data_IF_088467664448
#
_entry.id   IF_088467664448
#
_cell.length_a   1.000
_cell.length_b   1.000
_cell.length_c   1.000
_cell.angle_alpha   90.00
_cell.angle_beta   90.00
_cell.angle_gamma   90.00
#
_symmetry.space_group_name_H-M   'P 1'
#
loop_
_entity.id
_entity.type
_entity.pdbx_description
1 polymer ?
#
# COMPACT_ATOMS: atom_id res chain seq x y z
N UNK A 1 38.11 2.36 -2.61
CA UNK A 1 37.64 2.46 -1.58
C UNK A 1 36.87 3.75 -1.41
N UNK A 2 35.68 3.59 -0.80
CA UNK A 2 35.22 4.64 -0.16
C UNK A 2 35.50 5.28 0.87
N UNK A 3 35.62 6.30 1.31
CA UNK A 3 36.36 6.74 2.76
C UNK A 3 35.42 7.95 2.93
N UNK A 4 34.79 7.64 4.17
CA UNK A 4 34.11 9.15 5.04
C UNK A 4 33.44 8.06 6.04
N UNK A 5 33.01 9.05 6.98
CA UNK A 5 32.25 8.57 8.29
C UNK A 5 31.05 7.77 8.04
N UNK A 6 30.38 8.02 7.13
CA UNK A 6 29.03 7.12 6.71
C UNK A 6 29.52 6.02 6.56
N UNK A 7 30.40 5.48 5.57
CA UNK A 7 30.83 3.97 5.35
C UNK A 7 31.23 3.48 6.73
N UNK A 8 32.39 3.79 7.33
CA UNK A 8 32.71 3.49 8.98
C UNK A 8 31.42 3.66 9.87
N UNK A 9 29.98 4.15 9.73
CA UNK A 9 29.50 4.55 10.45
C UNK A 9 28.58 3.07 10.14
N UNK A 10 28.35 2.86 9.12
CA UNK A 10 27.54 1.80 8.54
C UNK A 10 28.65 0.33 9.07
N UNK A 11 29.81 0.44 8.46
CA UNK A 11 30.38 -0.80 9.24
C UNK A 11 30.81 -1.20 10.21
N UNK A 12 30.20 -0.31 11.38
CA UNK A 12 29.94 -0.16 12.89
C UNK A 12 28.68 -0.88 13.14
N UNK A 13 27.85 -0.32 12.32
CA UNK A 13 26.28 -0.33 12.51
C UNK A 13 26.45 -2.11 12.45
N UNK A 14 27.27 -2.77 11.41
CA UNK A 14 26.85 -4.47 10.88
C UNK A 14 27.07 -4.67 12.34
N UNK A 15 28.55 -4.65 12.44
CA UNK A 15 28.81 -5.58 14.02
C UNK A 15 28.18 -5.90 15.11
N UNK A 16 27.08 -4.75 15.52
CA UNK A 16 25.27 -4.90 16.20
C UNK A 16 24.76 -5.80 15.29
N UNK A 17 24.55 -5.84 14.36
CA UNK A 17 23.08 -6.87 13.84
C UNK A 17 23.65 -7.80 13.81
N UNK A 18 22.31 -8.90 14.56
CA UNK A 18 22.22 -10.25 14.60
C UNK A 18 21.72 -10.29 12.92
N UNK A 19 22.20 -11.90 12.75
CA UNK A 19 22.04 -12.83 11.20
C UNK A 19 20.42 -12.72 11.16
N UNK A 20 20.51 -12.13 9.53
CA UNK A 20 18.90 -11.75 9.13
C UNK A 20 18.13 -10.90 9.86
N UNK A 21 18.89 -9.84 10.68
CA UNK A 21 18.28 -8.70 10.91
C UNK A 21 19.31 -7.18 9.99
N UNK A 22 18.16 -5.84 10.11
CA UNK A 22 19.01 -4.72 9.67
C UNK A 22 19.10 -3.78 10.79
N UNK A 23 20.16 -3.30 11.10
CA UNK A 23 20.45 -2.16 12.00
C UNK A 23 21.11 -0.55 11.21
N UNK A 24 19.94 0.43 11.45
CA UNK A 24 20.01 1.56 10.89
C UNK A 24 20.63 2.99 11.92
N UNK A 25 21.15 3.51 11.19
CA UNK A 25 21.42 4.98 12.06
C UNK A 25 20.31 6.21 12.08
N UNK A 26 20.09 7.20 13.04
CA UNK A 26 19.49 7.85 13.22
C UNK A 26 19.37 8.66 11.29
N UNK A 27 20.26 8.75 10.38
CA UNK A 27 19.75 9.59 9.64
C UNK A 27 19.12 8.93 8.55
N UNK A 28 19.35 7.81 8.09
CA UNK A 28 18.36 6.24 7.58
C UNK A 28 17.18 6.32 8.21
N UNK A 29 16.96 6.44 9.63
CA UNK A 29 15.59 6.01 10.55
C UNK A 29 14.40 7.65 10.15
N UNK A 30 15.24 8.63 10.04
CA UNK A 30 15.02 9.86 9.20
C UNK A 30 13.83 9.41 8.17
N UNK A 31 14.84 9.05 6.58
CA UNK A 31 14.72 8.86 5.54
C UNK A 31 13.75 8.46 5.21
N UNK A 32 13.67 6.98 5.94
CA UNK A 32 12.83 6.09 5.95
C UNK A 32 11.32 6.06 6.83
N UNK A 33 11.53 7.14 7.74
CA UNK A 33 10.33 7.38 8.06
C UNK A 33 9.33 6.37 9.26
N UNK A 34 8.16 6.19 8.69
CA UNK A 34 7.01 5.15 9.39
C UNK A 34 7.31 4.06 8.69
N UNK A 35 8.00 3.54 7.28
CA UNK A 35 8.05 2.12 6.84
C UNK A 35 8.47 1.22 7.00
N UNK A 36 9.02 1.29 8.13
CA UNK A 36 9.32 -0.07 8.83
C UNK A 36 8.75 -0.12 10.45
N UNK A 37 8.53 -1.12 11.21
CA UNK A 37 8.27 -1.31 12.39
C UNK A 37 10.13 -1.33 13.00
N UNK A 38 10.36 0.01 14.38
CA UNK A 38 11.64 -0.19 14.55
C UNK A 38 11.58 -0.66 16.22
N UNK A 39 12.85 -1.06 16.18
CA UNK A 39 13.32 -1.15 17.84
C UNK A 39 14.40 -0.46 18.12
N UNK A 40 13.93 0.68 19.32
CA UNK A 40 15.27 0.88 19.69
C UNK A 40 16.37 0.29 20.26
N UNK A 41 17.74 0.62 19.98
CA UNK A 41 18.84 -0.36 20.67
C UNK A 41 19.51 1.19 21.66
N UNK A 42 18.82 2.57 21.43
CA UNK A 42 19.57 3.55 22.19
C UNK A 42 20.54 3.91 22.11
N UNK A 43 21.58 4.53 22.46
CA UNK A 43 23.07 5.07 22.53
C UNK A 43 23.94 3.97 22.60
N UNK A 44 24.83 3.20 21.53
CA UNK A 44 25.65 2.55 21.18
C UNK A 44 27.15 3.01 21.17
N UNK A 45 27.88 3.03 22.12
CA UNK A 45 29.50 3.27 21.88
C UNK A 45 29.76 2.56 21.04
N UNK A 46 30.75 3.20 19.86
CA UNK A 46 31.17 2.48 18.55
C UNK A 46 32.34 2.84 18.23
N UNK A 47 33.28 2.06 18.17
CA UNK A 47 34.83 2.52 17.84
C UNK A 47 34.56 3.20 16.94
N UNK A 48 35.56 4.77 17.37
CA UNK A 48 36.03 5.97 16.62
C UNK A 48 34.69 6.82 16.43
N UNK A 49 33.93 6.99 17.10
CA UNK A 49 33.03 8.07 17.59
C UNK A 49 33.14 8.25 18.94
N UNK A 50 33.22 9.27 19.30
CA UNK A 50 33.01 9.79 20.72
C UNK A 50 31.82 9.95 21.70
N UNK A 51 31.12 10.14 20.83
CA UNK A 51 29.44 10.19 21.32
C UNK A 51 29.02 8.57 21.23
N UNK A 52 27.79 8.36 22.35
CA UNK A 52 27.06 7.11 21.52
C UNK A 52 26.44 7.32 20.45
N UNK A 53 26.22 6.56 19.89
CA UNK A 53 25.40 6.72 18.26
C UNK A 53 23.94 5.89 18.83
N UNK A 54 22.90 6.27 18.44
CA UNK A 54 21.38 5.85 18.75
C UNK A 54 21.41 5.08 17.50
N UNK A 55 20.95 3.89 17.99
CA UNK A 55 20.67 2.80 16.63
C UNK A 55 18.89 2.56 16.66
N UNK A 56 18.69 2.04 15.44
CA UNK A 56 17.08 1.08 15.25
C UNK A 56 17.40 -0.25 14.44
N UNK A 57 17.19 -1.27 15.04
CA UNK A 57 16.76 -2.46 15.05
C UNK A 57 15.64 -2.29 13.47
N UNK A 58 15.28 -2.96 12.54
CA UNK A 58 14.34 -2.68 11.45
C UNK A 58 13.75 -3.82 12.09
N UNK A 59 12.58 -4.02 12.35
CA UNK A 59 11.48 -5.58 12.82
C UNK A 59 10.86 -5.77 11.65
N UNK A 60 10.30 -5.20 10.77
CA UNK A 60 9.00 -5.57 9.85
C UNK A 60 8.87 -4.23 8.91
N UNK A 61 8.52 -4.33 7.86
CA UNK A 61 7.89 -3.68 6.67
C UNK A 61 6.38 -3.30 7.24
N UNK A 62 6.53 -1.98 7.51
CA UNK A 62 4.99 -0.99 7.65
C UNK A 62 4.39 -1.33 6.75
N UNK A 63 3.34 -1.93 6.03
CA UNK A 63 2.10 -1.68 5.06
C UNK A 63 1.83 -0.33 5.71
N UNK A 64 2.24 1.36 5.33
CA UNK A 64 2.17 2.10 5.56
C UNK A 64 1.00 2.08 4.21
N UNK A 65 0.38 3.17 4.46
CA UNK A 65 -1.16 3.50 3.53
C UNK A 65 -0.49 4.35 2.51
N UNK A 66 0.51 4.86 2.61
CA UNK A 66 1.49 5.38 1.54
C UNK A 66 2.80 5.91 2.31
N UNK A 67 3.99 5.88 1.05
CA UNK A 67 5.29 6.50 0.96
C UNK A 67 5.27 8.20 1.97
N UNK A 68 4.65 9.32 1.17
CA UNK A 68 4.21 10.48 2.01
C UNK A 68 4.01 10.66 2.94
N UNK A 69 3.13 9.54 3.83
CA UNK A 69 2.50 9.66 5.01
C UNK A 69 3.49 8.85 5.86
N UNK A 70 4.19 8.14 5.72
CA UNK A 70 5.41 7.34 6.43
C UNK A 70 6.30 8.54 6.43
N UNK A 71 6.58 9.28 5.40
CA UNK A 71 7.87 10.32 5.44
C UNK A 71 7.14 11.75 6.45
N UNK A 72 6.02 11.97 6.92
CA UNK A 72 5.44 13.43 7.47
C UNK A 72 4.75 13.02 8.41
N UNK A 73 5.15 12.10 9.19
CA UNK A 73 4.39 12.21 10.61
C UNK A 73 4.18 13.42 12.02
N UNK A 74 5.01 14.49 11.28
CA UNK A 74 5.47 15.65 11.87
C UNK A 74 5.00 16.76 10.93
N UNK A 75 3.58 17.56 11.35
CA UNK A 75 3.50 19.01 10.56
C UNK A 75 3.84 19.15 9.45
N UNK A 76 2.51 18.64 8.22
CA UNK A 76 2.19 19.47 7.62
C UNK A 76 2.43 20.76 7.28
N UNK A 77 3.24 21.26 5.77
CA UNK A 77 3.10 22.58 5.63
C UNK A 77 1.62 22.63 4.97
N UNK A 78 0.95 24.14 4.96
CA UNK A 78 -0.29 24.61 4.38
C UNK A 78 -0.38 24.10 3.19
N UNK A 79 -1.48 23.83 2.42
CA UNK A 79 -1.50 23.32 1.11
C UNK A 79 -1.88 25.55 0.38
N UNK A 80 -0.96 25.43 -0.52
CA UNK A 80 -1.05 26.62 -0.91
C UNK A 80 -1.37 27.09 -2.74
N UNK A 81 -2.28 27.78 -3.00
CA UNK A 81 -2.62 28.24 -4.49
C UNK A 81 -2.92 26.81 -5.15
N UNK A 82 -4.20 26.12 -4.54
CA UNK A 82 -4.40 24.66 -4.64
C UNK A 82 -5.68 24.51 -4.80
N UNK A 83 -6.46 25.88 -4.20
CA UNK A 83 -7.96 25.91 -3.95
C UNK A 83 -8.67 25.17 -5.42
N UNK A 84 -8.35 25.63 -6.36
CA UNK A 84 -9.35 24.75 -7.60
C UNK A 84 -9.34 23.92 -7.57
N UNK A 85 -8.07 23.02 -7.58
CA UNK A 85 -7.75 21.55 -8.14
C UNK A 85 -8.82 21.01 -6.67
N UNK A 86 -8.27 21.14 -5.65
CA UNK A 86 -9.13 21.08 -4.44
C UNK A 86 -10.64 21.19 -3.89
N UNK A 87 -11.27 21.73 -4.62
CA UNK A 87 -12.34 22.48 -5.06
C UNK A 87 -13.26 20.91 -6.29
N UNK A 88 -12.19 20.82 -7.66
CA UNK A 88 -12.63 20.15 -8.38
C UNK A 88 -12.36 18.46 -7.81
N UNK A 89 -11.72 17.90 -7.03
CA UNK A 89 -11.37 16.72 -6.43
C UNK A 89 -12.81 16.46 -5.48
N UNK A 90 -13.13 17.56 -4.76
CA UNK A 90 -14.66 17.77 -3.64
C UNK A 90 -15.59 17.42 -4.24
N UNK A 91 -15.92 17.88 -5.60
CA UNK A 91 -16.93 18.35 -6.27
C UNK A 91 -17.43 17.11 -7.04
N UNK A 92 -16.54 16.15 -7.58
CA UNK A 92 -16.08 14.87 -8.78
C UNK A 92 -16.21 13.97 -7.03
N UNK A 93 -16.03 14.03 -5.89
CA UNK A 93 -16.32 13.41 -4.81
C UNK A 93 -17.56 13.25 -4.39
N UNK A 94 -18.11 14.58 -4.27
CA UNK A 94 -19.58 14.66 -4.16
C UNK A 94 -20.63 13.95 -4.80
N UNK A 95 -20.40 13.86 -6.10
CA UNK A 95 -21.11 13.14 -7.07
C UNK A 95 -20.94 12.10 -7.30
N UNK A 96 -19.63 11.36 -6.75
CA UNK A 96 -19.51 9.94 -6.53
C UNK A 96 -20.40 8.87 -5.44
N UNK A 97 -20.94 9.98 -4.41
CA UNK A 97 -21.89 10.06 -3.20
C UNK A 97 -23.23 9.88 -3.61
N UNK A 98 -24.06 10.35 -4.29
CA UNK A 98 -24.68 10.34 -5.37
C UNK A 98 -25.55 9.49 -6.60
N UNK A 99 -24.43 8.38 -6.42
CA UNK A 99 -24.12 7.64 -7.20
C UNK A 99 -23.36 7.31 -8.31
N UNK A 100 -22.94 8.53 -9.07
CA UNK A 100 -22.47 8.85 -10.36
C UNK A 100 -20.98 9.00 -9.93
N UNK A 101 -20.70 7.63 -10.38
CA UNK A 101 -18.95 6.87 -10.44
C UNK A 101 -18.03 8.39 -11.16
N UNK A 102 -16.91 8.34 -10.35
CA UNK A 102 -16.04 9.47 -11.28
C UNK A 102 -14.52 8.95 -11.09
N UNK A 103 -13.91 9.40 -12.47
CA UNK A 103 -12.84 9.20 -12.22
C UNK A 103 -11.57 10.59 -12.67
N UNK A 104 -10.84 10.38 -11.74
CA UNK A 104 -9.66 11.39 -12.35
C UNK A 104 -7.84 11.15 -12.17
N UNK A 105 -7.65 11.68 -13.20
CA UNK A 105 -5.80 11.60 -13.21
C UNK A 105 -5.27 12.95 -12.96
N UNK A 106 -4.45 12.67 -12.05
CA UNK A 106 -3.91 14.03 -11.03
C UNK A 106 -2.50 13.55 -12.08
N UNK A 107 -1.88 14.25 -13.06
CA UNK A 107 -1.28 14.62 -13.70
C UNK A 107 -0.11 16.03 -13.21
N UNK A 108 1.74 15.76 -13.37
CA UNK A 108 2.09 16.74 -12.68
C UNK A 108 3.50 16.64 -12.96
N UNK A 109 4.52 17.37 -12.46
CA UNK A 109 5.83 16.95 -12.27
C UNK A 109 6.11 16.47 -11.17
N UNK A 110 7.97 15.66 -10.96
CA UNK A 110 7.70 14.87 -9.38
C UNK A 110 7.76 16.10 -8.47
N UNK A 111 7.75 15.52 -7.59
CA UNK A 111 7.33 16.75 -5.99
C UNK A 111 6.83 18.26 -6.53
N UNK A 112 5.62 18.44 -7.04
CA UNK A 112 4.54 19.74 -7.44
C UNK A 112 3.61 19.70 -6.77
N UNK A 113 3.50 18.29 -6.06
CA UNK A 113 2.59 18.68 -4.91
C UNK A 113 1.34 17.52 -5.37
N UNK A 114 0.83 16.87 -5.73
CA UNK A 114 -0.19 15.62 -5.97
C UNK A 114 -0.06 15.06 -5.25
N UNK A 115 0.54 14.51 -4.45
CA UNK A 115 0.63 13.31 -2.85
C UNK A 115 0.10 14.55 -1.98
N UNK A 116 0.43 15.79 -1.89
CA UNK A 116 -0.11 16.96 -0.96
C UNK A 116 -1.68 16.99 -1.20
N UNK A 117 -1.38 17.45 -2.69
CA UNK A 117 -3.14 17.46 -2.84
C UNK A 117 -4.26 16.35 -2.55
N UNK A 118 -3.98 15.26 -2.89
CA UNK A 118 -4.62 14.15 -2.40
C UNK A 118 -5.08 13.75 -0.86
N UNK A 119 -3.83 14.21 -0.13
CA UNK A 119 -4.10 14.42 0.83
C UNK A 119 -5.03 15.26 1.75
N UNK A 120 -5.02 16.52 1.20
CA UNK A 120 -5.66 17.33 1.71
C UNK A 120 -7.21 17.32 1.28
N UNK A 121 -7.29 16.36 0.31
CA UNK A 121 -8.74 15.69 0.03
C UNK A 121 -9.10 14.98 1.56
N UNK A 122 -8.64 13.96 1.25
CA UNK A 122 -9.11 13.19 2.40
C UNK A 122 -8.78 14.30 4.10
N UNK A 123 -8.00 14.56 4.27
CA UNK A 123 -8.44 15.85 5.53
C UNK A 123 -9.29 16.40 5.37
N UNK A 124 -9.94 16.92 4.42
CA UNK A 124 -11.62 16.94 4.25
C UNK A 124 -12.58 16.05 4.43
N UNK A 125 -12.11 14.80 3.80
CA UNK A 125 -13.08 13.63 4.01
C UNK A 125 -13.08 13.12 5.51
N UNK A 126 -12.05 13.09 6.54
CA UNK A 126 -12.18 12.68 7.68
C UNK A 126 -13.59 12.13 8.22
N UNK A 127 -14.62 13.51 7.63
CA UNK A 127 -15.65 13.10 8.88
C UNK A 127 -16.51 12.38 8.32
N UNK A 128 -16.32 12.07 6.90
CA UNK A 128 -17.68 11.69 6.06
C UNK A 128 -17.40 9.70 6.07
N UNK A 129 -18.10 9.25 6.17
CA UNK A 129 -18.00 7.57 6.10
C UNK A 129 -17.95 7.20 4.54
N UNK A 130 -16.88 6.53 4.73
CA UNK A 130 -16.52 6.30 3.08
C UNK A 130 -15.29 5.06 3.54
N UNK A 131 -15.41 4.34 2.49
CA UNK A 131 -14.14 3.50 2.09
C UNK A 131 -13.02 3.79 1.67
N UNK A 132 -12.00 3.41 1.62
CA UNK A 132 -10.45 4.15 1.17
C UNK A 132 -9.96 2.90 0.68
N UNK A 133 -9.63 2.43 -0.72
CA UNK A 133 -8.84 1.62 -1.31
C UNK A 133 -7.49 2.10 -1.65
N UNK A 134 -6.34 1.84 -1.51
CA UNK A 134 -5.15 2.45 -1.96
C UNK A 134 -4.31 1.52 -2.91
N UNK A 135 -3.76 1.91 -4.06
CA UNK A 135 -2.98 0.75 -4.50
C UNK A 135 -1.55 1.29 -4.91
N UNK A 136 -0.53 0.45 -4.91
CA UNK A 136 0.89 1.36 -4.95
C UNK A 136 1.57 0.53 -6.15
N UNK A 137 1.63 1.45 -7.57
CA UNK A 137 2.36 0.58 -8.63
C UNK A 137 3.83 0.89 -8.54
N UNK A 138 4.21 -0.12 -8.67
CA UNK A 138 5.74 0.26 -8.83
C UNK A 138 6.91 -0.42 -9.70
N UNK A 139 8.11 0.00 -10.57
CA UNK A 139 8.60 -0.18 -11.21
C UNK A 139 9.56 -1.74 -11.09
N UNK A 140 9.25 -1.83 -10.19
CA UNK A 140 9.65 -3.99 -10.13
C UNK A 140 8.92 -4.79 -10.13
N UNK A 141 7.64 -4.55 -10.46
CA UNK A 141 5.99 -4.79 -10.71
C UNK A 141 5.32 -4.41 -11.64
N UNK A 142 6.33 -3.94 -12.65
CA UNK A 142 5.39 -3.51 -14.26
C UNK A 142 4.97 -4.46 -14.84
N UNK A 143 5.65 -5.90 -14.97
CA UNK A 143 5.21 -7.02 -15.65
C UNK A 143 4.97 -8.55 -14.71
N UNK A 144 4.26 -7.96 -13.27
CA UNK A 144 4.02 -8.77 -12.09
C UNK A 144 2.14 -8.41 -12.39
N UNK A 145 1.32 -9.70 -13.08
CA UNK A 145 -0.06 -9.14 -13.21
C UNK A 145 -0.80 -9.23 -11.87
N UNK A 146 -2.14 -7.93 -11.99
CA UNK A 146 -2.75 -7.56 -10.74
C UNK A 146 -1.76 -7.50 -9.18
N UNK A 147 -0.26 -7.29 -9.55
CA UNK A 147 0.61 -6.98 -8.11
C UNK A 147 -0.16 -5.67 -7.85
N UNK A 148 -0.80 -4.57 -7.78
CA UNK A 148 -0.92 -3.66 -7.28
C UNK A 148 -2.77 -3.85 -6.23
N UNK A 149 -3.30 -4.88 -7.34
CA UNK A 149 -4.66 -5.27 -6.48
C UNK A 149 -4.13 -6.88 -5.82
N UNK A 150 -3.55 -7.32 -5.95
CA UNK A 150 -2.70 -8.71 -5.20
C UNK A 150 -2.38 -7.69 -3.84
N UNK A 151 -1.36 -6.77 -3.65
CA UNK A 151 -0.88 -6.06 -2.44
C UNK A 151 -2.07 -5.27 -1.65
N UNK A 152 -3.13 -4.60 -2.42
CA UNK A 152 -4.15 -4.40 -1.82
C UNK A 152 -5.55 -4.90 -0.81
N UNK A 153 -5.31 -6.68 -1.63
CA UNK A 153 -5.94 -7.10 -0.87
C UNK A 153 -5.49 -8.21 0.24
N UNK A 154 -4.30 -8.37 -0.09
CA UNK A 154 -3.44 -8.77 1.30
C UNK A 154 -3.66 -8.08 2.68
N UNK A 155 -3.36 -6.86 2.35
CA UNK A 155 -3.48 -5.86 3.10
C UNK A 155 -4.75 -5.93 3.50
N UNK A 156 -5.97 -5.17 2.96
CA UNK A 156 -7.50 -5.33 3.48
C UNK A 156 -7.81 -6.68 4.12
N UNK A 157 -7.17 -8.11 3.87
CA UNK A 157 -7.51 -8.75 4.21
C UNK A 157 -6.63 -9.18 5.97
N UNK A 158 -5.69 -8.53 5.69
CA UNK A 158 -4.74 -8.67 6.90
C UNK A 158 -4.17 -9.30 7.41
N UNK A 159 -3.45 -9.79 6.15
CA UNK A 159 -2.37 -10.80 5.71
C UNK A 159 -1.60 -11.09 6.89
N UNK A 160 -1.36 -11.43 8.03
CA UNK A 160 0.51 -11.60 8.61
C UNK A 160 1.24 -12.63 7.94
N UNK A 161 2.66 -12.61 7.92
CA UNK A 161 3.20 -13.51 7.05
C UNK A 161 3.20 -14.83 7.93
N UNK A 162 3.31 -15.03 9.71
CA UNK A 162 2.89 -16.18 10.18
C UNK A 162 1.47 -16.82 9.89
N UNK A 163 0.46 -16.47 8.97
CA UNK A 163 -0.73 -16.71 9.22
C UNK A 163 -0.60 -18.22 8.35
N UNK A 164 -1.27 -18.98 9.00
CA UNK A 164 -1.55 -20.25 8.26
C UNK A 164 -2.78 -20.29 7.56
N UNK A 165 -2.27 -21.33 5.96
CA UNK A 165 -3.32 -21.15 5.13
C UNK A 165 -4.40 -20.80 5.45
N UNK A 166 -4.99 -21.71 6.38
CA UNK A 166 -6.89 -22.24 6.87
C UNK A 166 -6.90 -20.42 7.25
N UNK A 167 -6.07 -19.93 8.37
CA UNK A 167 -6.42 -18.71 8.95
C UNK A 167 -6.32 -17.28 7.53
N UNK A 168 -5.37 -17.25 6.54
CA UNK A 168 -5.65 -16.53 5.15
C UNK A 168 -7.07 -16.74 4.42
N UNK A 169 -7.57 -17.90 4.45
CA UNK A 169 -8.95 -18.21 3.88
C UNK A 169 -9.94 -17.68 4.52
N UNK A 170 -9.88 -17.43 5.25
CA UNK A 170 -11.10 -17.27 6.93
C UNK A 170 -11.34 -15.52 6.44
N UNK A 171 -9.80 -14.98 6.11
CA UNK A 171 -9.74 -13.55 6.73
C UNK A 171 -10.49 -12.92 5.10
N UNK A 172 -9.82 -13.99 4.00
CA UNK A 172 -10.66 -13.90 2.80
C UNK A 172 -11.82 -13.46 3.13
N UNK A 173 -12.66 -14.61 3.23
CA UNK A 173 -14.26 -15.18 3.30
C UNK A 173 -14.70 -13.62 4.17
N UNK A 174 -14.16 -13.38 5.28
CA UNK A 174 -14.56 -12.32 6.01
C UNK A 174 -14.29 -10.87 4.91
N UNK A 175 -13.26 -10.39 4.53
CA UNK A 175 -13.19 -9.30 3.25
C UNK A 175 -14.02 -9.41 2.17
N UNK A 176 -14.56 -10.43 1.64
CA UNK A 176 -15.32 -10.90 0.38
C UNK A 176 -16.77 -11.10 0.82
N UNK A 177 -17.07 -10.92 1.90
CA UNK A 177 -18.73 -11.18 2.32
C UNK A 177 -19.14 -10.35 1.83
N UNK A 178 -19.23 -9.01 1.71
CA UNK A 178 -19.90 -7.89 0.71
C UNK A 178 -19.95 -7.57 -0.46
N UNK A 179 -19.39 -8.15 -0.95
CA UNK A 179 -19.41 -8.22 -2.88
C UNK A 179 -19.50 -9.73 -3.50
N UNK A 180 -18.01 -10.08 -3.44
CA UNK A 180 -18.12 -11.52 -4.46
C UNK A 180 -18.52 -12.94 -2.96
N UNK A 181 -19.73 -13.02 -3.25
CA UNK A 181 -20.28 -14.00 -2.69
C UNK A 181 -20.44 -15.30 -3.07
N UNK A 182 -19.96 -15.48 -4.44
CA UNK A 182 -20.12 -16.65 -4.83
C UNK A 182 -18.84 -17.63 -4.93
N UNK A 183 -18.95 -19.19 -4.27
CA UNK A 183 -17.53 -19.67 -4.16
C UNK A 183 -17.03 -20.07 -5.56
N UNK A 184 -17.03 -20.09 -6.38
CA UNK A 184 -16.29 -19.66 -7.57
C UNK A 184 -15.81 -18.57 -7.82
N UNK A 185 -15.99 -17.15 -7.62
CA UNK A 185 -15.39 -15.87 -7.17
C UNK A 185 -14.64 -15.72 -6.12
N UNK A 186 -14.73 -16.63 -5.19
CA UNK A 186 -13.99 -16.37 -4.16
C UNK A 186 -12.38 -17.61 -4.09
N UNK A 187 -12.82 -18.44 -4.69
CA UNK A 187 -11.89 -19.41 -5.44
C UNK A 187 -11.08 -18.88 -6.44
N UNK A 188 -11.35 -17.86 -7.16
CA UNK A 188 -10.84 -17.42 -8.60
C UNK A 188 -9.85 -16.33 -7.73
N UNK A 189 -10.06 -15.30 -6.65
CA UNK A 189 -9.20 -14.69 -5.83
C UNK A 189 -8.63 -15.49 -5.19
N UNK A 190 -9.17 -16.50 -4.51
CA UNK A 190 -8.33 -17.40 -3.20
C UNK A 190 -6.67 -17.32 -4.47
N UNK A 191 -7.01 -18.25 -5.21
CA UNK A 191 -5.88 -18.85 -6.66
C UNK A 191 -5.06 -17.41 -7.07
N UNK A 192 -5.75 -16.23 -7.30
CA UNK A 192 -4.60 -14.59 -7.43
C UNK A 192 -3.85 -14.65 -6.45
N UNK A 193 -4.04 -15.11 -4.94
CA UNK A 193 -3.31 -14.18 -3.75
C UNK A 193 -2.59 -15.67 -3.29
N UNK A 194 -2.61 -17.02 -4.04
CA UNK A 194 -1.88 -18.24 -4.28
C UNK A 194 -2.11 -18.90 -2.91
N UNK A 195 -3.57 -18.74 -2.73
CA UNK A 195 -4.33 -19.97 -1.73
C UNK A 195 -4.63 -21.39 -2.31
N UNK A 196 -4.88 -22.29 -1.75
CA UNK A 196 -5.26 -23.30 -2.29
C UNK A 196 -6.80 -23.28 -2.34
N UNK A 197 -7.13 -23.81 -3.68
CA UNK A 197 -8.71 -24.23 -4.22
C UNK A 197 -9.14 -24.62 -2.96
N UNK A 198 -10.88 -24.44 -2.98
CA UNK A 198 -11.55 -25.32 -1.91
C UNK A 198 -12.54 -25.83 -2.70
N UNK A 199 -13.02 -25.61 -3.87
CA UNK A 199 -14.21 -26.21 -4.82
C UNK A 199 -12.82 -26.95 -5.92
N UNK A 200 -13.71 -27.84 -6.67
CA UNK A 200 -12.81 -28.31 -7.90
C UNK A 200 -12.85 -27.24 -8.94
N UNK A 201 -11.83 -27.07 -9.56
CA UNK A 201 -11.61 -25.91 -10.32
C UNK A 201 -12.44 -26.73 -11.58
N UNK A 202 -13.28 -25.43 -12.41
CA UNK A 202 -13.83 -26.13 -13.84
C UNK A 202 -12.97 -25.76 -15.01
N UNK A 203 -12.86 -26.92 -15.73
CA UNK A 203 -11.95 -26.51 -16.91
C UNK A 203 -12.39 -24.79 -17.56
N UNK A 204 -11.05 -23.64 -17.15
CA UNK A 204 -11.23 -22.71 -18.03
C UNK A 204 -9.80 -23.08 -18.66
N UNK A 205 -10.29 -22.25 -19.93
CA UNK A 205 -8.92 -21.69 -20.35
C UNK A 205 -8.46 -20.85 -19.47
N UNK A 206 -6.64 -20.42 -19.57
CA UNK A 206 -6.41 -19.55 -19.44
C UNK A 206 -6.93 -17.60 -19.63
N UNK A 207 -7.56 -17.53 -20.45
CA UNK A 207 -8.35 -16.59 -21.13
C UNK A 207 -9.84 -16.25 -20.45
N UNK A 208 -10.57 -17.14 -20.23
CA UNK A 208 -11.79 -17.06 -19.69
C UNK A 208 -11.66 -17.19 -17.94
N UNK A 209 -10.26 -17.76 -17.08
CA UNK A 209 -9.62 -17.25 -15.78
C UNK A 209 -9.73 -16.35 -15.76
N UNK A 210 -8.58 -15.60 -16.56
CA UNK A 210 -8.39 -13.75 -16.06
C UNK A 210 -9.93 -13.17 -16.42
N UNK A 211 -10.56 -13.42 -17.08
CA UNK A 211 -11.83 -12.53 -17.67
C UNK A 211 -12.70 -12.79 -16.50
N UNK A 212 -12.89 -13.69 -15.59
CA UNK A 212 -13.45 -14.45 -14.48
C UNK A 212 -12.91 -13.64 -13.36
N UNK A 213 -11.75 -14.37 -13.13
CA UNK A 213 -11.00 -12.88 -12.11
C UNK A 213 -11.62 -11.73 -12.15
N UNK A 214 -11.30 -10.94 -13.11
CA UNK A 214 -11.33 -9.44 -13.10
C UNK A 214 -12.86 -9.06 -12.61
N UNK A 215 -13.83 -10.08 -13.67
CA UNK A 215 -15.13 -9.66 -12.90
C UNK A 215 -15.82 -10.34 -11.67
N UNK A 216 -14.99 -10.98 -10.73
CA UNK A 216 -14.97 -11.31 -9.47
C UNK A 216 -14.48 -9.85 -8.73
N UNK A 217 -13.41 -9.30 -8.83
CA UNK A 217 -13.06 -8.23 -8.29
C UNK A 217 -13.98 -7.09 -8.67
N UNK A 218 -14.49 -6.79 -9.57
CA UNK A 218 -15.29 -5.72 -9.68
C UNK A 218 -16.26 -6.33 -8.88
N UNK A 219 -17.07 -7.00 -9.09
CA UNK A 219 -18.24 -7.48 -8.22
C UNK A 219 -17.70 -7.45 -6.64
N UNK A 220 -16.69 -7.33 -6.01
CA UNK A 220 -16.42 -7.22 -4.87
C UNK A 220 -15.94 -5.46 -4.66
N UNK A 221 -16.16 -5.00 -5.66
CA UNK A 221 -15.96 -3.20 -5.26
C UNK A 221 -17.02 -2.80 -5.34
N UNK A 222 -17.75 -3.34 -6.53
CA UNK A 222 -19.34 -2.92 -6.90
C UNK A 222 -20.56 -3.09 -5.35
N UNK A 223 -20.05 -4.48 -4.89
CA UNK A 223 -20.68 -5.02 -3.16
C UNK A 223 -19.94 -3.90 -2.34
N UNK A 224 -18.72 -3.33 -1.96
CA UNK A 224 -18.73 -2.53 -1.44
C UNK A 224 -19.46 -0.92 -1.59
N UNK A 225 -19.39 -0.96 -2.85
CA UNK A 225 -20.00 0.58 -3.10
C UNK A 225 -21.62 0.68 -3.16
N UNK A 226 -22.07 -0.40 -3.06
CA UNK A 226 -23.70 -0.46 -2.58
C UNK A 226 -23.57 0.08 -1.15
N UNK A 227 -22.67 -0.21 -0.11
CA UNK A 227 -23.18 0.05 1.62
C UNK A 227 -22.23 1.64 1.82
N UNK A 228 -21.09 1.98 1.37
CA UNK A 228 -20.55 2.80 1.15
C UNK A 228 -19.93 3.16 0.08
N UNK A 229 -19.97 4.57 -0.21
CA UNK A 229 -18.80 5.60 -1.35
C UNK A 229 -17.31 5.08 -1.14
N UNK A 230 -16.57 4.65 -2.25
CA UNK A 230 -15.73 4.26 -2.58
C UNK A 230 -14.65 4.87 -2.84
N UNK A 231 -13.61 5.55 -2.15
CA UNK A 231 -12.55 6.48 -2.54
C UNK A 231 -12.04 5.30 -3.09
N UNK A 232 -10.78 5.27 -4.35
CA UNK A 232 -9.59 4.75 -4.74
C UNK A 232 -8.62 5.79 -5.45
N UNK A 233 -7.44 5.21 -4.97
CA UNK A 233 -6.32 5.85 -5.14
C UNK A 233 -5.45 5.26 -5.52
N UNK A 234 -4.85 5.31 -6.62
CA UNK A 234 -3.97 4.52 -8.09
C UNK A 234 -2.42 5.74 -7.41
N UNK A 235 -1.81 5.48 -7.06
CA UNK A 235 -0.23 5.95 -6.57
C UNK A 235 0.42 5.12 -8.14
N UNK A 236 1.28 6.60 -8.26
CA UNK A 236 2.49 5.83 -8.86
C UNK A 236 1.86 4.86 -10.13
N UNK A 237 0.61 5.51 -10.90
CA UNK A 237 -0.09 4.92 -11.75
C UNK A 237 1.06 4.37 -13.39
N UNK A 238 2.02 5.55 -13.59
CA UNK A 238 2.71 4.98 -14.74
C UNK A 238 3.54 3.96 -14.55
N UNK A 239 3.78 3.14 -13.52
CA UNK A 239 4.14 2.25 -13.30
C UNK A 239 3.13 0.87 -13.30
N UNK A 240 1.87 0.92 -13.57
CA UNK A 240 0.76 0.07 -13.16
C UNK A 240 1.66 -1.41 -14.25
N UNK A 241 0.78 -2.39 -14.16
CA UNK A 241 0.83 -3.54 -14.70
C UNK A 241 -0.01 -3.62 -15.95
N UNK A 242 0.03 -4.33 -16.92
CA UNK A 242 -0.75 -3.97 -18.04
C UNK A 242 -2.23 -5.04 -17.66
N UNK A 243 -2.08 -6.05 -17.00
CA UNK A 243 -3.22 -6.35 -16.34
C UNK A 243 -3.87 -5.80 -15.33
N UNK A 244 -3.33 -5.11 -14.48
CA UNK A 244 -4.29 -4.04 -13.59
C UNK A 244 -4.86 -2.65 -14.49
N UNK A 245 -4.26 -2.39 -15.45
CA UNK A 245 -4.48 -1.29 -16.56
C UNK A 245 -5.93 -1.54 -17.42
N UNK A 246 -6.59 -2.88 -17.54
CA UNK A 246 -7.11 -3.66 -18.38
C UNK A 246 -8.72 -3.69 -17.31
N UNK A 247 -8.15 -3.58 -16.25
CA UNK A 247 -8.94 -4.08 -14.73
C UNK A 247 -10.07 -2.22 -14.58
#
# INVERSE_FOLDING_TARGET
>A
GVVGETPNLAARLQTLAQPGTVVIAPSTRRLTGGHFDYRELGGVALKGFDEPVSAWQVLVERALESRFEAQHEIGLTPLIGREEELELLRRRWRQAEEGEGRVLLLVGEAGIGKSRLTRALLEGLAGEPHLRLRYFCSPHHRNSALFPVISQLEHAAGFLRDDTTERKLAKLDALLAHGAAEPEAIDLIADLLSLPARHPAPELSPQQRKEKTLAALLAQLEGLAREHPVLILFEDLHWIDPTSLEL
#
